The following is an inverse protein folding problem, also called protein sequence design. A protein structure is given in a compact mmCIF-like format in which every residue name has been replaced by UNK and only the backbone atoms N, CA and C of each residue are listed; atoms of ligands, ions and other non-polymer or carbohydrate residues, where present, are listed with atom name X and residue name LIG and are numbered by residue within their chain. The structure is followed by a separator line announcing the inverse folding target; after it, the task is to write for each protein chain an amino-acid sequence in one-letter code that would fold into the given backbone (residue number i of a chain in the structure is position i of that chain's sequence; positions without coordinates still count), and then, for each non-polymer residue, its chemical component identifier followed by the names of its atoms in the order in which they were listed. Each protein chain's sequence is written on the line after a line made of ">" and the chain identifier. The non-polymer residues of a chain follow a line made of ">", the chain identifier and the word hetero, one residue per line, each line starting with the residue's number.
data_IF_331971682640
#
_entry.id   IF_331971682640
#
_cell.length_a   1.000
_cell.length_b   1.000
_cell.length_c   1.000
_cell.angle_alpha   90.00
_cell.angle_beta   90.00
_cell.angle_gamma   90.00
#
_symmetry.space_group_name_H-M   'P 1'
#
loop_
_entity.id
_entity.type
_entity.pdbx_description
1 polymer ?
#
# COMPACT_ATOMS: atom_id res chain seq x y z
N UNK A 1 -12.51 19.41 1.24
CA UNK A 1 -11.91 18.28 1.63
C UNK A 1 -12.95 17.57 1.91
N UNK A 2 -13.26 16.55 1.66
CA UNK A 2 -14.48 14.86 1.49
C UNK A 2 -14.00 14.69 2.95
N UNK A 3 -14.58 14.71 3.61
CA UNK A 3 -14.71 13.85 5.46
C UNK A 3 -14.40 12.28 4.93
N UNK A 4 -13.60 11.58 5.46
CA UNK A 4 -13.55 10.24 5.58
C UNK A 4 -14.57 9.84 6.33
N UNK A 5 -15.08 8.35 5.56
CA UNK A 5 -16.53 7.97 6.68
C UNK A 5 -15.81 7.36 7.58
N UNK A 6 -16.52 7.45 8.66
CA UNK A 6 -16.36 6.59 9.85
C UNK A 6 -15.84 5.11 9.61
N UNK A 7 -16.77 4.49 8.78
CA UNK A 7 -17.01 2.56 8.25
C UNK A 7 -16.64 2.67 7.15
N UNK A 8 -15.82 2.03 6.27
CA UNK A 8 -15.37 1.51 4.86
C UNK A 8 -16.90 1.43 4.53
N UNK A 9 -17.81 2.11 3.49
CA UNK A 9 -18.75 1.35 2.75
C UNK A 9 -18.25 0.07 2.16
N UNK A 10 -19.74 -1.22 2.33
CA UNK A 10 -19.28 -1.91 1.36
C UNK A 10 -19.30 -2.15 -0.18
N UNK A 11 -18.26 -3.54 -0.31
CA UNK A 11 -17.07 -3.51 -1.27
C UNK A 11 -17.38 -5.06 -1.89
N UNK A 12 -17.46 -5.09 -3.38
CA UNK A 12 -17.19 -6.12 -4.03
C UNK A 12 -16.15 -5.88 -5.42
N UNK A 13 -15.53 -7.28 -5.22
CA UNK A 13 -14.41 -7.29 -6.25
C UNK A 13 -14.80 -8.86 -6.68
N UNK A 14 -14.99 -8.07 -8.10
CA UNK A 14 -15.21 -9.79 -9.14
C UNK A 14 -14.06 -9.04 -10.05
N UNK A 15 -14.01 -11.17 -10.47
CA UNK A 15 -13.08 -11.33 -11.36
C UNK A 15 -13.26 -10.88 -13.19
N UNK A 16 -12.78 -9.94 -13.82
CA UNK A 16 -13.35 -9.63 -14.99
C UNK A 16 -12.29 -10.69 -16.12
N UNK A 17 -13.36 -11.36 -17.15
CA UNK A 17 -11.83 -12.30 -18.26
C UNK A 17 -11.62 -11.19 -19.01
N UNK A 18 -11.30 -9.86 -19.34
CA UNK A 18 -10.60 -9.30 -19.81
C UNK A 18 -9.54 -9.36 -19.29
N UNK A 19 -8.17 -8.94 -20.07
CA UNK A 19 -6.84 -9.04 -20.27
C UNK A 19 -6.35 -8.26 -19.32
N UNK A 20 -5.52 -7.94 -18.14
CA UNK A 20 -4.96 -6.88 -17.29
C UNK A 20 -4.18 -5.92 -18.43
N UNK A 21 -4.20 -4.96 -18.03
CA UNK A 21 -3.61 -3.96 -18.88
C UNK A 21 -2.28 -3.65 -17.52
N UNK A 22 -1.30 -2.76 -18.55
CA UNK A 22 -0.39 -2.17 -18.07
C UNK A 22 -0.43 -0.40 -17.28
N UNK A 23 0.34 -0.16 -16.86
CA UNK A 23 0.31 1.16 -16.24
C UNK A 23 1.57 1.37 -16.16
N UNK A 24 1.73 2.75 -16.61
CA UNK A 24 2.99 3.22 -16.84
C UNK A 24 3.43 3.81 -15.58
N UNK A 25 4.97 4.12 -15.58
CA UNK A 25 5.65 4.60 -14.42
C UNK A 25 4.73 6.26 -14.23
N UNK A 26 4.60 7.06 -15.09
CA UNK A 26 3.99 8.19 -14.65
C UNK A 26 2.65 8.40 -14.03
N UNK A 27 1.86 7.42 -14.07
CA UNK A 27 0.97 6.70 -14.17
C UNK A 27 0.49 6.54 -12.45
N UNK A 28 1.67 5.82 -11.82
CA UNK A 28 1.83 5.14 -10.79
C UNK A 28 2.05 5.67 -9.82
N UNK A 29 1.57 7.35 -9.28
CA UNK A 29 1.98 8.12 -8.34
C UNK A 29 0.73 7.94 -7.66
N UNK A 30 -0.51 7.58 -8.00
CA UNK A 30 -1.76 7.07 -6.88
C UNK A 30 -0.77 6.00 -6.02
N UNK A 31 -0.63 4.90 -6.73
CA UNK A 31 -0.44 3.57 -6.02
C UNK A 31 0.53 3.82 -5.12
N UNK A 32 1.70 4.79 -4.83
CA UNK A 32 2.84 4.96 -4.48
C UNK A 32 2.66 5.65 -3.03
N UNK A 33 0.76 6.45 -3.37
CA UNK A 33 0.58 7.26 -2.24
C UNK A 33 1.40 8.70 -2.14
N UNK A 34 1.82 8.95 -3.26
CA UNK A 34 2.58 10.38 -3.75
C UNK A 34 1.16 11.07 -4.05
N UNK A 35 1.25 12.56 -3.90
CA UNK A 35 0.11 13.36 -4.24
C UNK A 35 0.91 14.61 -5.28
N UNK A 36 0.20 14.91 -6.38
CA UNK A 36 0.43 15.61 -7.42
C UNK A 36 0.75 17.11 -6.64
N UNK A 37 2.31 17.61 -7.28
CA UNK A 37 2.37 19.18 -7.03
C UNK A 37 0.86 19.37 -6.51
N UNK A 38 0.72 20.41 -5.15
CA UNK A 38 -0.34 21.37 -5.24
C UNK A 38 -1.83 20.52 -5.39
N UNK A 39 -1.85 18.96 -4.71
CA UNK A 39 -3.00 18.38 -4.79
C UNK A 39 -2.63 17.64 -3.03
N UNK A 40 -3.57 17.65 -2.36
CA UNK A 40 -3.98 16.69 -1.27
C UNK A 40 -4.25 15.79 -1.09
N UNK A 41 -4.14 14.32 -0.98
CA UNK A 41 -4.54 13.26 -0.95
C UNK A 41 -4.63 12.55 0.87
N UNK A 42 -6.12 12.15 1.08
CA UNK A 42 -5.71 11.43 2.38
C UNK A 42 -6.41 10.09 2.24
N UNK A 43 -5.69 9.61 2.47
CA UNK A 43 -5.97 8.30 2.78
C UNK A 43 -6.87 7.78 5.10
N UNK A 44 -7.80 7.15 4.60
CA UNK A 44 -8.10 6.47 5.28
C UNK A 44 -7.54 4.69 5.37
N UNK A 45 -7.57 4.37 6.93
CA UNK A 45 -7.08 2.97 7.27
C UNK A 45 -8.18 2.33 7.99
N UNK A 46 -8.71 1.14 7.47
CA UNK A 46 -10.21 0.65 8.22
C UNK A 46 -9.81 -0.83 8.56
N UNK A 47 -9.50 -1.06 9.87
CA UNK A 47 -9.50 -2.14 10.43
C UNK A 47 -10.50 -3.10 10.18
N UNK A 48 -9.96 -4.29 10.33
CA UNK A 48 -10.88 -5.58 9.61
C UNK A 48 -10.95 -6.27 11.18
N UNK A 49 -12.16 -7.10 11.57
CA UNK A 49 -13.19 -7.37 10.73
C UNK A 49 -14.30 -6.39 11.43
N UNK A 50 -14.11 -5.15 11.95
CA UNK A 50 -14.99 -3.99 12.11
C UNK A 50 -15.51 -3.27 10.95
N UNK A 51 -13.95 -2.83 10.56
CA UNK A 51 -14.07 -2.12 8.95
C UNK A 51 -14.07 -0.21 9.43
N UNK A 52 -14.14 -0.18 10.28
CA UNK A 52 -13.86 1.10 11.14
C UNK A 52 -12.63 1.63 10.82
N UNK A 53 -12.74 3.11 11.01
CA UNK A 53 -11.26 3.81 10.46
C UNK A 53 -10.88 3.65 12.11
N UNK A 54 -9.49 3.16 11.98
CA UNK A 54 -8.53 3.35 13.10
C UNK A 54 -8.12 4.61 12.69
N UNK A 55 -7.45 4.82 11.53
CA UNK A 55 -6.44 6.19 11.37
C UNK A 55 -6.76 6.92 10.03
N UNK A 56 -6.04 7.88 9.68
CA UNK A 56 -6.01 8.48 8.47
C UNK A 56 -4.72 9.54 8.02
N UNK A 57 -4.16 9.45 7.07
CA UNK A 57 -3.03 10.20 6.57
C UNK A 57 -3.07 10.80 5.31
N UNK A 58 -2.91 12.56 5.95
CA UNK A 58 -2.95 13.33 4.76
C UNK A 58 -1.47 13.29 4.14
N UNK A 59 -1.66 13.85 2.66
CA UNK A 59 -0.26 13.47 2.37
C UNK A 59 -0.23 15.01 1.33
N UNK A 60 0.57 15.48 1.31
CA UNK A 60 0.65 16.69 0.39
C UNK A 60 2.07 17.25 -0.16
N UNK A 61 2.34 17.29 -1.24
CA UNK A 61 3.30 18.17 -1.60
C UNK A 61 4.25 19.29 -1.39
N UNK A 62 4.71 19.70 -0.44
CA UNK A 62 5.04 20.72 0.72
C UNK A 62 5.97 21.70 -0.77
N UNK A 63 6.58 21.52 -1.81
CA UNK A 63 7.71 22.01 -2.63
C UNK A 63 8.94 21.23 -2.50
N UNK A 64 9.82 22.28 -3.36
CA UNK A 64 10.89 21.47 -3.74
C UNK A 64 12.00 21.42 -2.78
N UNK A 65 12.58 20.57 -2.94
CA UNK A 65 13.88 19.80 -2.00
C UNK A 65 14.79 19.54 -2.62
N UNK A 66 15.93 19.65 -1.73
CA UNK A 66 17.64 19.13 -2.18
C UNK A 66 18.09 18.02 -1.11
N UNK A 67 18.98 17.19 -1.57
CA UNK A 67 19.42 16.46 -0.32
C UNK A 67 20.61 16.04 -1.03
N UNK A 68 21.82 16.38 -0.44
CA UNK A 68 23.14 15.92 -1.15
C UNK A 68 23.18 16.72 -2.65
N UNK A 69 22.77 17.79 -2.91
CA UNK A 69 22.67 18.14 -4.82
C UNK A 69 22.08 17.11 -5.56
N UNK A 70 21.00 16.28 -4.89
CA UNK A 70 19.44 15.80 -5.54
C UNK A 70 18.53 16.24 -5.34
N UNK A 71 18.15 16.71 -6.40
CA UNK A 71 16.84 17.60 -6.45
C UNK A 71 15.38 16.67 -6.35
N UNK A 72 14.70 17.00 -5.55
CA UNK A 72 13.64 15.88 -5.38
C UNK A 72 12.31 16.96 -4.76
N UNK A 73 11.22 16.26 -4.52
CA UNK A 73 10.20 16.92 -3.78
C UNK A 73 9.79 16.85 -2.76
N UNK A 74 9.82 17.86 -1.59
CA UNK A 74 9.54 17.50 -0.13
C UNK A 74 7.85 16.87 -0.03
N UNK A 75 7.76 16.14 0.54
CA UNK A 75 6.14 15.67 0.58
C UNK A 75 5.86 15.44 2.08
N UNK A 76 4.89 15.84 2.83
CA UNK A 76 4.51 15.77 4.46
C UNK A 76 3.26 15.01 4.20
N UNK A 77 3.87 13.64 5.47
CA UNK A 77 2.37 13.31 5.64
C UNK A 77 2.17 13.11 6.93
N UNK A 78 0.45 13.43 7.32
CA UNK A 78 0.65 13.37 9.16
C UNK A 78 -0.52 12.73 9.53
N UNK A 79 -0.30 12.03 10.00
CA UNK A 79 -1.28 10.59 10.30
C UNK A 79 -1.51 11.31 11.29
N UNK A 80 -2.87 10.86 11.70
CA UNK A 80 -4.40 11.16 12.52
C UNK A 80 -4.71 9.57 13.26
N UNK A 81 -4.69 9.79 14.71
CA UNK A 81 -5.65 8.78 15.27
C UNK A 81 -5.12 7.28 14.97
N UNK A 82 -3.62 7.25 14.96
CA UNK A 82 -2.63 5.90 14.39
C UNK A 82 -2.81 5.17 16.17
N UNK A 83 -3.67 3.96 16.13
CA UNK A 83 -3.76 2.84 16.76
C UNK A 83 -1.88 2.27 16.43
N UNK A 84 -0.59 2.30 17.49
CA UNK A 84 0.49 1.73 16.64
C UNK A 84 0.08 -0.23 16.86
N UNK A 85 -0.24 -0.42 15.81
CA UNK A 85 -0.42 -1.82 15.76
C UNK A 85 0.77 -3.00 16.33
N UNK A 86 1.71 -2.06 16.12
CA UNK A 86 3.56 -3.28 16.36
C UNK A 86 3.52 -2.48 17.72
N UNK A 87 2.97 -1.53 18.40
CA UNK A 87 3.24 -0.92 19.96
C UNK A 87 2.06 -0.98 20.45
N UNK A 88 2.23 -0.60 21.94
CA UNK A 88 0.57 -0.59 22.83
C UNK A 88 0.20 1.02 22.84
N UNK A 89 1.06 1.79 22.34
CA UNK A 89 0.79 3.06 22.37
C UNK A 89 -0.17 3.69 21.55
N UNK A 90 -1.39 4.42 21.33
CA UNK A 90 -2.23 5.29 20.56
C UNK A 90 -1.29 6.46 20.30
N UNK A 91 -0.76 7.04 18.68
CA UNK A 91 0.04 7.98 18.08
C UNK A 91 -1.63 8.86 17.88
N UNK A 92 -1.66 9.87 18.72
CA UNK A 92 -2.57 10.84 18.28
C UNK A 92 -2.32 11.53 17.13
N UNK A 93 -1.29 12.05 16.64
CA UNK A 93 -0.98 12.77 15.57
C UNK A 93 0.36 12.56 15.31
N UNK A 94 1.09 12.16 14.21
CA UNK A 94 2.53 12.25 13.64
C UNK A 94 3.01 12.92 12.61
N UNK A 95 3.74 13.57 12.53
CA UNK A 95 4.29 14.14 10.96
C UNK A 95 5.54 13.30 10.78
N UNK A 96 5.22 12.55 9.39
CA UNK A 96 6.68 12.51 8.74
C UNK A 96 6.65 13.21 7.44
N UNK A 97 8.00 13.54 7.19
CA UNK A 97 8.24 14.09 6.33
C UNK A 97 9.27 13.51 5.07
N UNK A 98 9.06 13.37 3.80
CA UNK A 98 9.55 12.42 3.13
C UNK A 98 10.46 13.38 1.40
N UNK A 99 11.23 13.55 1.55
CA UNK A 99 11.80 13.71 -0.08
C UNK A 99 12.32 13.23 -1.08
N UNK A 100 11.91 13.10 -1.87
CA UNK A 100 11.77 12.04 -2.86
C UNK A 100 12.08 12.65 -4.42
N UNK A 101 12.64 12.23 -4.87
CA UNK A 101 12.87 12.03 -6.37
C UNK A 101 11.96 11.29 -7.71
N UNK A 102 11.06 11.75 -8.19
CA UNK A 102 9.99 11.43 -9.27
C UNK A 102 11.36 11.28 -10.30
N UNK A 103 11.12 10.13 -11.20
CA UNK A 103 11.83 10.22 -12.77
C UNK A 103 10.98 9.20 -13.61
N UNK A 104 11.11 9.43 -14.61
CA UNK A 104 10.17 8.46 -15.74
C UNK A 104 10.37 6.98 -15.28
N UNK A 105 11.75 6.70 -14.33
CA UNK A 105 11.43 5.44 -14.04
C UNK A 105 11.34 4.86 -12.76
N UNK A 106 11.82 5.79 -11.77
CA UNK A 106 11.71 5.54 -10.52
C UNK A 106 11.14 6.78 -9.21
N UNK A 107 10.66 6.52 -8.64
CA UNK A 107 10.41 6.74 -6.83
C UNK A 107 11.09 6.45 -6.09
N UNK A 108 12.41 7.47 -5.74
CA UNK A 108 14.13 7.06 -5.05
C UNK A 108 13.35 7.77 -4.41
N UNK A 109 13.43 7.30 -2.93
CA UNK A 109 13.23 9.00 -1.43
C UNK A 109 14.55 8.79 -1.25
N UNK A 110 14.88 9.87 -1.27
CA UNK A 110 16.21 10.57 -0.52
C UNK A 110 16.31 10.68 0.85
N UNK A 111 15.45 11.16 1.96
CA UNK A 111 15.38 11.46 3.14
C UNK A 111 14.18 11.22 3.37
N UNK A 112 13.68 10.96 4.71
CA UNK A 112 12.77 10.89 5.70
C UNK A 112 13.03 11.88 6.70
N UNK A 113 12.28 12.73 7.90
CA UNK A 113 12.12 13.32 8.97
C UNK A 113 10.59 12.66 9.23
N UNK A 114 11.41 12.75 11.22
CA UNK A 114 10.11 12.80 12.06
C UNK A 114 10.56 13.19 13.17
N UNK A 115 9.56 13.95 14.45
CA UNK A 115 10.09 14.20 15.25
C UNK A 115 10.14 13.52 16.69
N UNK A 116 11.45 13.18 17.03
CA UNK A 116 11.48 12.70 18.15
C UNK A 116 11.77 13.41 19.32
N UNK A 117 11.27 13.04 20.57
CA UNK A 117 11.68 13.80 21.64
C UNK A 117 11.49 15.51 21.60
N UNK A 118 10.67 15.71 21.06
CA UNK A 118 10.37 17.69 20.36
C UNK A 118 11.66 17.89 19.17
N UNK A 119 12.96 16.81 19.07
CA UNK A 119 13.48 17.11 18.19
C UNK A 119 13.35 17.17 16.44
N UNK A 120 13.33 17.53 15.52
CA UNK A 120 13.13 17.08 13.79
C UNK A 120 14.48 16.17 13.69
N UNK A 121 14.53 15.00 12.96
CA UNK A 121 15.65 14.17 12.64
C UNK A 121 15.30 13.79 11.83
N UNK A 122 16.70 14.18 10.28
CA UNK A 122 16.57 13.88 9.15
C UNK A 122 17.48 12.16 9.22
N UNK A 123 16.68 11.88 8.30
CA UNK A 123 17.61 10.34 8.05
C UNK A 123 17.85 10.19 6.54
N UNK A 124 18.66 10.54 6.20
CA UNK A 124 19.24 9.79 4.59
C UNK A 124 19.36 8.29 4.18
N UNK A 125 18.65 8.28 3.04
CA UNK A 125 18.75 6.66 2.00
C UNK A 125 20.07 6.90 1.27
N UNK A 126 21.61 7.62 1.13
CA UNK A 126 21.81 8.02 -0.57
C UNK A 126 23.20 7.21 0.32
N UNK A 127 23.62 6.55 1.10
CA UNK A 127 24.49 5.37 1.38
C UNK A 127 24.22 4.16 0.91
N UNK A 128 23.60 3.64 0.30
CA UNK A 128 23.62 2.41 -0.33
C UNK A 128 21.92 1.87 -0.13
N UNK A 129 21.22 2.81 0.39
CA UNK A 129 19.60 2.19 0.79
C UNK A 129 18.75 3.38 -0.14
N UNK A 130 19.29 2.34 -1.47
CA UNK A 130 17.81 3.35 -2.15
C UNK A 130 16.57 2.00 -2.57
N UNK A 131 15.95 2.02 -0.95
CA UNK A 131 15.25 1.08 -0.48
C UNK A 131 13.96 1.31 -1.52
N UNK A 132 13.57 2.37 -1.94
CA UNK A 132 12.41 2.35 -2.72
C UNK A 132 12.69 2.53 -4.04
N UNK A 133 14.08 2.35 -4.68
CA UNK A 133 14.34 1.52 -6.08
C UNK A 133 13.70 0.04 -6.28
N UNK A 134 12.97 -0.52 -5.22
CA UNK A 134 12.41 -1.87 -5.09
C UNK A 134 10.64 -1.82 -4.43
N UNK A 135 10.39 -0.77 -4.71
CA UNK A 135 9.31 -0.56 -3.30
C UNK A 135 8.25 -0.54 -4.30
N UNK A 136 7.35 -2.04 -4.29
CA UNK A 136 6.34 -2.39 -4.98
C UNK A 136 6.71 -3.32 -6.71
N UNK A 137 7.81 -3.51 -6.80
CA UNK A 137 7.51 -3.96 -8.20
C UNK A 137 8.77 -5.13 -8.09
N UNK A 138 9.00 -5.28 -6.79
CA UNK A 138 10.32 -6.55 -6.67
C UNK A 138 11.98 -6.06 -7.03
N UNK A 139 12.89 -7.20 -6.46
CA UNK A 139 14.30 -6.51 -7.32
C UNK A 139 14.30 -7.01 -8.63
N UNK A 140 13.93 -7.32 -9.34
CA UNK A 140 14.47 -7.15 -10.93
C UNK A 140 13.54 -6.42 -11.39
N UNK A 141 13.01 -5.35 -11.11
CA UNK A 141 12.31 -4.38 -11.65
C UNK A 141 12.57 -3.12 -11.21
N UNK A 142 13.14 -2.96 -10.19
CA UNK A 142 13.88 -1.92 -9.78
C UNK A 142 14.19 -0.71 -11.07
N UNK A 143 14.05 -0.12 -11.35
CA UNK A 143 14.40 1.12 -11.78
C UNK A 143 14.97 0.85 -13.20
N UNK A 144 14.34 -0.02 -13.93
CA UNK A 144 14.53 -0.41 -15.75
C UNK A 144 12.93 -0.73 -15.88
N UNK A 145 11.79 -0.41 -15.59
CA UNK A 145 10.57 -1.17 -15.91
C UNK A 145 10.11 0.70 -15.80
N UNK A 146 9.46 0.67 -17.51
CA UNK A 146 8.71 1.78 -17.14
C UNK A 146 6.84 1.69 -17.37
N UNK A 147 6.36 0.33 -17.39
CA UNK A 147 5.66 0.09 -16.78
C UNK A 147 5.52 -1.34 -16.10
N UNK A 148 4.13 -1.06 -15.14
CA UNK A 148 3.85 -2.47 -14.43
C UNK A 148 2.89 -3.73 -15.34
N UNK A 149 3.58 -4.66 -15.46
CA UNK A 149 3.13 -5.39 -17.17
C UNK A 149 2.90 -6.91 -15.66
N UNK A 150 1.98 -7.86 -16.31
CA UNK A 150 1.94 -9.23 -15.78
C UNK A 150 3.16 -9.78 -15.98
N UNK A 151 4.01 -10.66 -15.33
CA UNK A 151 5.27 -11.00 -15.26
C UNK A 151 4.86 -12.88 -15.26
N UNK A 152 4.12 -13.39 -14.57
CA UNK A 152 3.53 -14.61 -14.52
C UNK A 152 4.16 -15.60 -13.00
N UNK A 153 4.79 -14.37 -13.02
CA UNK A 153 4.91 -15.18 -10.74
C UNK A 153 4.63 -15.69 -10.36
N UNK A 154 3.37 -15.03 -10.21
CA UNK A 154 2.03 -15.33 -9.55
C UNK A 154 0.70 -15.85 -10.11
N UNK A 155 0.01 -16.69 -9.82
CA UNK A 155 -0.98 -17.37 -10.45
C UNK A 155 -2.33 -17.21 -9.41
N UNK A 156 -3.30 -16.61 -9.41
CA UNK A 156 -4.37 -16.13 -8.36
C UNK A 156 -5.44 -17.44 -8.98
N UNK A 157 -5.94 -18.15 -8.00
CA UNK A 157 -7.33 -18.63 -7.88
C UNK A 157 -8.55 -18.77 -7.23
N UNK A 158 -9.42 -17.89 -7.57
CA UNK A 158 -9.96 -17.16 -6.16
C UNK A 158 -9.21 -16.60 -5.11
N UNK A 159 -9.37 -17.47 -3.93
CA UNK A 159 -8.46 -17.09 -3.14
C UNK A 159 -7.07 -17.46 -2.65
N UNK A 160 -6.95 -18.37 -3.29
CA UNK A 160 -5.24 -18.92 -3.55
C UNK A 160 -4.29 -18.43 -5.02
N UNK A 161 -3.31 -18.03 -4.16
CA UNK A 161 -2.19 -17.59 -4.86
C UNK A 161 -0.81 -18.70 -4.53
N UNK A 162 -0.40 -19.08 -6.16
CA UNK A 162 0.73 -19.96 -5.93
C UNK A 162 1.65 -19.13 -7.06
N UNK A 163 2.93 -19.41 -6.98
CA UNK A 163 3.88 -19.03 -7.09
C UNK A 163 5.33 -18.41 -6.63
N UNK A 164 6.26 -18.65 -7.47
CA UNK A 164 7.75 -18.22 -6.38
C UNK A 164 7.60 -17.11 -5.99
N UNK A 165 7.79 -17.00 -4.63
CA UNK A 165 7.48 -15.95 -3.81
C UNK A 165 9.18 -16.17 -2.73
N UNK A 166 10.39 -15.65 -2.89
CA UNK A 166 11.34 -15.09 -2.71
C UNK A 166 10.99 -14.10 -1.44
N UNK A 167 12.01 -13.72 -1.70
CA UNK A 167 11.89 -11.48 -0.46
C UNK A 167 10.67 -11.27 -0.26
N UNK A 168 10.53 -10.77 -1.64
CA UNK A 168 9.00 -10.16 -2.31
C UNK A 168 9.12 -10.15 -3.14
N UNK A 169 7.43 -10.35 -3.57
CA UNK A 169 7.32 -10.66 -5.19
C UNK A 169 5.74 -9.93 -5.33
N UNK A 170 6.41 -9.03 -7.04
CA UNK A 170 5.06 -8.33 -7.12
C UNK A 170 5.10 -8.41 -8.40
N UNK A 171 3.21 -8.88 -8.97
CA UNK A 171 3.01 -9.34 -10.07
C UNK A 171 1.60 -8.55 -10.14
N UNK A 172 1.33 -8.72 -11.09
CA UNK A 172 -0.13 -8.90 -12.11
C UNK A 172 -1.02 -9.96 -11.65
N UNK A 173 -1.89 -9.92 -10.86
CA UNK A 173 -2.68 -11.07 -10.71
C UNK A 173 -4.21 -11.60 -11.63
N UNK A 174 -4.44 -10.23 -12.00
CA UNK A 174 -5.70 -10.26 -13.00
C UNK A 174 -6.51 -9.05 -12.92
N UNK A 175 -7.56 -8.75 -13.62
CA UNK A 175 -8.09 -7.75 -13.98
C UNK A 175 -9.32 -7.93 -13.30
N UNK A 176 -9.79 -6.84 -12.35
CA UNK A 176 -11.21 -6.99 -11.68
C UNK A 176 -12.10 -6.06 -11.71
N UNK A 177 -13.80 -5.69 -11.41
CA UNK A 177 -14.37 -4.66 -10.65
C UNK A 177 -13.90 -4.75 -10.12
N UNK A 178 -13.61 -3.38 -9.09
CA UNK A 178 -14.36 -3.20 -7.60
C UNK A 178 -15.07 -2.59 -7.25
N UNK A 179 -16.34 -2.52 -6.89
CA UNK A 179 -17.60 -1.70 -6.73
C UNK A 179 -17.12 -1.22 -5.15
N UNK A 180 -17.32 0.05 -5.13
CA UNK A 180 -17.13 0.53 -3.30
C UNK A 180 -18.74 1.51 -3.31
N UNK A 181 -19.29 0.92 -2.34
CA UNK A 181 -20.98 2.03 -2.18
C UNK A 181 -21.61 1.26 -3.85
N UNK A 182 -21.82 2.70 -4.25
CA UNK A 182 -22.68 3.05 -5.92
C UNK A 182 -21.60 3.36 -6.69
N UNK A 183 -20.17 3.45 -6.57
CA UNK A 183 -19.08 3.64 -7.79
C UNK A 183 -18.53 2.56 -8.12
N UNK A 184 -18.24 1.99 -9.10
CA UNK A 184 -17.45 1.12 -10.17
C UNK A 184 -16.72 1.31 -10.99
N UNK A 185 -15.19 0.21 -10.62
CA UNK A 185 -14.09 0.97 -10.91
C UNK A 185 -13.55 -0.25 -11.71
N UNK A 186 -12.96 -0.33 -12.81
CA UNK A 186 -12.38 -1.18 -13.76
C UNK A 186 -10.46 -1.11 -13.24
N UNK A 187 -9.89 -2.30 -12.88
CA UNK A 187 -8.62 -2.22 -11.95
C UNK A 187 -8.03 -3.76 -11.93
N UNK A 188 -7.05 -3.65 -12.07
CA UNK A 188 -5.85 -4.59 -12.19
C UNK A 188 -5.65 -5.02 -11.08
N UNK A 189 -5.25 -6.18 -10.03
CA UNK A 189 -5.07 -6.30 -8.85
C UNK A 189 -3.42 -6.41 -9.18
N UNK A 190 -2.51 -6.03 -8.31
CA UNK A 190 -1.17 -6.12 -7.95
C UNK A 190 -1.08 -6.74 -6.64
N UNK A 191 -0.99 -7.82 -6.48
CA UNK A 191 0.15 -8.82 -5.47
C UNK A 191 1.14 -8.42 -5.26
N UNK A 192 1.48 -8.15 -3.96
CA UNK A 192 2.89 -7.89 -3.47
C UNK A 192 2.61 -9.08 -1.83
N UNK A 193 3.99 -9.95 -2.59
CA UNK A 193 3.77 -10.64 -0.84
C UNK A 193 5.42 -10.95 -0.37
N UNK A 194 5.88 -10.46 0.56
CA UNK A 194 6.74 -10.48 1.59
C UNK A 194 6.49 -11.51 2.40
N UNK A 195 7.67 -12.13 2.00
CA UNK A 195 8.18 -13.57 2.47
C UNK A 195 9.39 -13.44 4.50
N UNK A 196 9.25 -12.52 4.28
CA UNK A 196 10.07 -11.77 5.47
C UNK A 196 9.88 -11.21 6.47
N UNK A 197 10.23 -11.13 7.76
CA UNK A 197 9.41 -10.80 8.87
C UNK A 197 8.33 -11.68 8.92
N UNK A 198 7.33 -10.53 9.72
CA UNK A 198 6.11 -12.00 10.43
C UNK A 198 4.91 -12.82 8.83
N UNK A 199 5.69 -12.22 7.74
CA UNK A 199 4.83 -12.70 6.29
C UNK A 199 4.19 -11.78 6.31
N UNK A 200 4.02 -11.10 5.17
CA UNK A 200 2.65 -10.06 4.37
C UNK A 200 1.90 -10.47 3.17
N UNK A 201 1.08 -9.92 3.08
CA UNK A 201 0.61 -9.88 1.59
C UNK A 201 -0.69 -8.71 1.29
N UNK A 202 -0.55 -8.51 0.11
CA UNK A 202 -1.21 -7.18 0.25
C UNK A 202 -1.86 -7.23 -1.67
N UNK A 203 -3.13 -7.26 -1.41
CA UNK A 203 -3.57 -6.79 -2.91
C UNK A 203 -3.83 -5.25 -3.15
N UNK A 204 -3.27 -4.50 -4.57
CA UNK A 204 -3.91 -3.40 -4.49
C UNK A 204 -4.43 -3.34 -5.81
N UNK A 205 -5.33 -3.09 -5.94
CA UNK A 205 -6.51 -2.32 -6.76
C UNK A 205 -5.88 -1.10 -7.71
N UNK A 206 -5.66 -1.05 -8.74
CA UNK A 206 -5.18 0.08 -9.65
C UNK A 206 -5.83 0.35 -10.58
N UNK A 207 -6.87 1.35 -11.04
CA UNK A 207 -7.48 2.18 -11.84
C UNK A 207 -6.08 1.90 -13.17
N UNK A 208 -6.49 2.20 -14.51
CA UNK A 208 -6.02 2.61 -15.97
C UNK A 208 -5.16 3.52 -15.63
N UNK A 209 -4.88 4.84 -14.67
CA UNK A 209 -3.96 5.98 -14.55
C UNK A 209 -3.33 5.69 -13.52
N UNK A 210 -3.05 4.51 -12.43
CA UNK A 210 -2.21 3.85 -11.74
C UNK A 210 -2.52 4.22 -10.32
N UNK A 211 -4.01 4.98 -10.07
CA UNK A 211 -4.72 5.25 -8.86
C UNK A 211 -4.95 3.95 -8.33
N UNK A 212 -4.51 3.90 -6.58
CA UNK A 212 -5.10 2.75 -6.16
C UNK A 212 -6.81 3.26 -5.65
N UNK A 213 -7.19 2.13 -5.46
CA UNK A 213 -9.21 2.68 -5.75
C UNK A 213 -8.87 1.37 -4.09
N UNK A 214 -8.64 0.17 -4.29
CA UNK A 214 -8.34 -0.14 -2.94
C UNK A 214 -7.15 -0.96 -2.66
N UNK A 215 -6.56 -1.11 -1.77
CA UNK A 215 -5.48 -1.88 -0.68
C UNK A 215 -5.98 -2.87 0.29
N UNK A 216 -5.98 -4.10 -0.19
CA UNK A 216 -6.45 -4.94 1.12
C UNK A 216 -4.92 -5.40 1.95
N UNK A 217 -4.50 -5.41 3.37
CA UNK A 217 -3.87 -5.63 3.94
C UNK A 217 -3.79 -7.45 4.45
N UNK A 218 -2.67 -8.18 4.25
CA UNK A 218 -3.03 -9.63 4.76
C UNK A 218 -1.89 -9.72 5.61
N UNK A 219 -1.54 -10.88 6.52
CA UNK A 219 -1.21 -10.98 7.59
C UNK A 219 -0.88 -12.82 7.62
N UNK A 220 0.40 -13.16 8.20
CA UNK A 220 0.30 -14.62 8.51
C UNK A 220 -0.33 -14.75 10.01
N UNK A 221 -1.69 -15.90 9.86
CA UNK A 221 -2.36 -15.98 10.92
C UNK A 221 -1.74 -16.33 12.35
N UNK A 222 -0.52 -16.54 12.38
CA UNK A 222 0.37 -16.93 13.69
C UNK A 222 0.80 -15.14 13.96
N UNK A 223 0.38 -14.08 13.67
CA UNK A 223 1.05 -13.07 13.69
C UNK A 223 -0.28 -12.49 14.83
N UNK A 224 -1.45 -13.02 14.44
CA UNK A 224 -2.89 -12.19 15.10
C UNK A 224 -2.06 -13.44 16.73
N UNK A 225 -1.89 -14.43 16.44
CA UNK A 225 -1.94 -15.37 17.86
C UNK A 225 -0.94 -14.79 18.84
N UNK A 226 0.38 -14.19 18.33
CA UNK A 226 1.46 -13.57 18.68
C UNK A 226 0.64 -12.14 19.79
N UNK A 227 -0.07 -11.23 18.93
CA UNK A 227 -0.71 -10.48 19.58
C UNK A 227 -1.74 -10.59 20.78
N UNK A 228 -3.21 -11.04 19.80
CA UNK A 228 -4.34 -11.33 20.71
C UNK A 228 -4.47 -12.46 21.62
N UNK A 229 -3.49 -13.25 21.25
CA UNK A 229 -3.77 -14.41 22.17
C UNK A 229 -4.89 -15.37 21.42
N UNK A 230 -5.27 -14.99 20.30
CA UNK A 230 -6.21 -15.92 19.62
C UNK A 230 -5.83 -15.87 17.72
N UNK A 231 -6.24 -17.09 17.21
CA UNK A 231 -5.88 -16.95 15.65
C UNK A 231 -6.62 -15.91 14.86
N UNK A 232 -6.47 -15.36 13.61
CA UNK A 232 -7.47 -14.50 13.13
C UNK A 232 -8.47 -15.37 12.25
N UNK A 233 -8.23 -16.82 12.00
CA UNK A 233 -8.84 -17.65 11.35
C UNK A 233 -10.24 -17.75 12.62
N UNK A 234 -10.07 -18.06 13.84
CA UNK A 234 -11.18 -17.78 14.90
C UNK A 234 -12.00 -16.75 14.98
N UNK A 235 -11.74 -15.52 13.79
CA UNK A 235 -12.38 -14.09 14.35
C UNK A 235 -12.52 -14.06 12.84
N UNK A 236 -12.49 -14.22 11.76
CA UNK A 236 -12.56 -14.00 10.39
C UNK A 236 -13.00 -14.76 9.78
N UNK A 237 -14.42 -14.63 8.69
CA UNK A 237 -14.60 -15.38 7.93
C UNK A 237 -13.34 -16.15 6.91
N UNK A 238 -13.72 -17.29 6.40
CA UNK A 238 -13.01 -18.00 5.34
C UNK A 238 -12.91 -16.93 3.90
N UNK A 239 -13.67 -16.00 3.57
CA UNK A 239 -13.66 -15.31 2.77
C UNK A 239 -12.66 -13.59 2.87
N UNK A 240 -12.19 -13.86 3.97
CA UNK A 240 -11.44 -12.66 4.33
C UNK A 240 -9.90 -13.50 4.95
N UNK A 241 -9.72 -14.32 3.96
CA UNK A 241 -8.59 -14.73 4.33
C UNK A 241 -7.84 -15.48 2.38
N UNK A 242 -6.41 -15.37 1.93
CA UNK A 242 -5.99 -15.67 1.06
C UNK A 242 -4.90 -16.89 1.77
N UNK A 243 -4.73 -17.36 1.08
CA UNK A 243 -3.54 -19.04 0.84
C UNK A 243 -2.77 -19.00 0.01
N UNK A 244 -1.98 -18.52 0.40
CA UNK A 244 -0.31 -18.28 -0.37
C UNK A 244 0.68 -19.18 -0.09
N UNK A 245 0.84 -20.41 -1.37
CA UNK A 245 1.52 -21.67 -1.18
C UNK A 245 1.17 -22.19 -0.10
N UNK A 246 -0.43 -22.20 0.14
CA UNK A 246 -0.53 -23.20 1.20
C UNK A 246 -0.58 -22.94 2.74
N UNK A 247 -0.02 -21.53 2.76
CA UNK A 247 -0.24 -21.30 3.76
C UNK A 247 -0.92 -20.02 4.15
N UNK A 248 -2.12 -19.73 5.24
CA UNK A 248 -2.99 -18.90 5.42
C UNK A 248 -2.62 -17.15 5.74
N UNK A 249 -2.61 -16.20 5.53
CA UNK A 249 -2.70 -14.88 5.85
C UNK A 249 -4.15 -14.78 5.88
N UNK A 250 -4.41 -13.71 7.05
CA UNK A 250 -6.22 -13.49 7.17
C UNK A 250 -5.82 -11.41 7.03
N UNK A 251 -6.85 -11.31 6.53
CA UNK A 251 -7.61 -9.47 6.18
C UNK A 251 -7.12 -8.88 7.69
N UNK A 252 -6.53 -8.13 7.40
CA UNK A 252 -6.00 -6.77 8.56
C UNK A 252 -6.43 -5.79 8.24
N UNK A 253 -6.44 -4.93 6.93
CA UNK A 253 -7.21 -3.78 7.28
C UNK A 253 -7.42 -3.81 5.46
N UNK A 254 -7.72 -2.16 5.37
CA UNK A 254 -7.74 -2.17 4.49
C UNK A 254 -7.65 -0.54 4.14
N UNK A 255 -7.02 0.26 2.90
CA UNK A 255 -6.76 1.58 2.92
C UNK A 255 -7.44 1.57 1.41
N UNK A 256 -8.36 3.32 1.65
CA UNK A 256 -8.74 3.69 1.00
C UNK A 256 -8.43 5.65 0.66
N UNK A 257 -8.23 6.06 -0.36
CA UNK A 257 -8.53 7.09 -0.52
C UNK A 257 -9.40 8.16 -0.59
N UNK A 258 -9.74 8.93 -0.47
CA UNK A 258 -10.91 9.89 -0.29
C UNK A 258 -11.42 10.66 -1.69
N UNK A 259 -10.51 10.56 -2.99
CA UNK A 259 -11.09 10.58 -4.08
C UNK A 259 -11.58 9.26 -4.36
N UNK A 260 -11.72 8.33 -4.05
CA UNK A 260 -12.24 6.90 -4.54
C UNK A 260 -13.70 7.26 -3.84
N UNK A 261 -13.66 7.42 -1.87
CA UNK A 261 -15.20 7.79 -1.48
C UNK A 261 -16.15 8.67 -1.49
#
# INVERSE_FOLDING_TARGET
>A
MKKLPEYLPDYKIEPSELAPFSVRWEELQGWLMVPRLGEMLTWGLFDMPSRKRTEYTEMKVIGKAEVHGIEGVEISAMQYGAEDYYRTGCIDQMERRFVAQLTDTHCRYLAESHVENGVRKLYTFLDGNDFLDNWGFGEDNCGNEVNLMPKGLLTRSGNEIVGHTNKETVDIVGRYTVQIGEKSYDTICVMDIQCFNDGVASEQYLDKNGRTVLWRRFNKNDWAYKRYGKLWTEMLPENERLIVNGETYVHWYDCVSDYIL
#
